data_IF_889099575705
#
_entry.id   IF_889099575705
#
_cell.length_a   1.000
_cell.length_b   1.000
_cell.length_c   1.000
_cell.angle_alpha   90.00
_cell.angle_beta   90.00
_cell.angle_gamma   90.00
#
_symmetry.space_group_name_H-M   'P 1'
#
loop_
_entity.id
_entity.type
_entity.pdbx_description
1 polymer ?
#
# COMPACT_ATOMS: atom_id res chain seq x y z
N UNK A 1 52.01 -6.64 -22.16
CA UNK A 1 51.16 -8.10 -21.99
C UNK A 1 51.69 -9.24 -22.08
N UNK A 2 52.25 -9.53 -23.80
CA UNK A 2 53.23 -10.60 -24.17
C UNK A 2 53.70 -11.19 -23.18
N UNK A 3 54.44 -10.70 -22.31
CA UNK A 3 55.17 -11.54 -21.07
C UNK A 3 54.26 -12.69 -20.25
N UNK A 4 52.81 -11.70 -19.42
CA UNK A 4 52.20 -12.61 -19.14
C UNK A 4 51.43 -13.46 -19.71
N UNK A 5 51.39 -13.44 -21.07
CA UNK A 5 50.14 -14.59 -22.04
C UNK A 5 51.10 -15.68 -21.49
N UNK A 6 52.49 -15.20 -22.33
CA UNK A 6 53.82 -16.77 -22.32
C UNK A 6 54.07 -17.21 -20.59
N UNK A 7 53.69 -16.82 -19.80
CA UNK A 7 53.68 -17.05 -18.32
C UNK A 7 52.62 -18.07 -18.16
N UNK A 8 51.95 -17.77 -18.59
CA UNK A 8 50.55 -18.71 -18.16
C UNK A 8 50.31 -20.11 -19.51
N UNK A 9 50.73 -19.70 -20.12
CA UNK A 9 50.76 -20.99 -21.18
C UNK A 9 51.99 -21.99 -21.41
N UNK A 10 53.04 -22.28 -20.05
CA UNK A 10 53.81 -22.54 -20.21
C UNK A 10 53.51 -24.02 -18.97
N UNK A 11 52.25 -24.00 -18.63
CA UNK A 11 52.09 -25.45 -17.48
C UNK A 11 50.37 -25.71 -17.96
N UNK A 12 50.04 -26.94 -18.28
CA UNK A 12 48.49 -27.33 -18.18
C UNK A 12 48.08 -26.79 -16.56
N UNK A 13 48.07 -27.17 -15.96
CA UNK A 13 48.30 -26.22 -14.52
C UNK A 13 47.68 -25.04 -14.46
N UNK A 14 48.38 -24.37 -15.03
CA UNK A 14 48.44 -22.92 -14.74
C UNK A 14 47.22 -22.22 -16.23
N UNK A 15 47.03 -23.02 -16.76
CA UNK A 15 45.91 -23.13 -17.69
C UNK A 15 44.64 -23.37 -16.95
N UNK A 16 44.56 -24.34 -16.39
CA UNK A 16 42.98 -25.09 -15.91
C UNK A 16 43.33 -23.93 -14.59
N UNK A 17 44.21 -23.49 -13.63
CA UNK A 17 43.75 -22.43 -12.96
C UNK A 17 42.99 -21.18 -13.50
N UNK A 18 43.77 -20.56 -14.34
CA UNK A 18 43.31 -19.69 -15.25
C UNK A 18 41.70 -19.75 -15.67
N UNK A 19 41.25 -21.11 -16.01
CA UNK A 19 40.04 -21.22 -16.50
C UNK A 19 39.25 -21.86 -15.21
N UNK A 20 39.41 -21.77 -14.16
CA UNK A 20 38.76 -22.44 -12.85
C UNK A 20 38.81 -21.04 -12.57
N UNK A 21 39.65 -20.13 -12.49
CA UNK A 21 39.47 -18.77 -11.95
C UNK A 21 38.53 -17.85 -12.59
N UNK A 22 38.55 -17.59 -14.24
CA UNK A 22 37.60 -17.09 -14.63
C UNK A 22 36.26 -17.49 -14.46
N UNK A 23 35.94 -18.67 -14.65
CA UNK A 23 35.14 -19.48 -14.49
C UNK A 23 33.98 -18.95 -13.10
N UNK A 24 34.78 -19.01 -11.83
CA UNK A 24 34.21 -18.49 -10.49
C UNK A 24 33.90 -16.79 -10.57
N UNK A 25 34.90 -16.07 -11.19
CA UNK A 25 34.62 -14.95 -11.95
C UNK A 25 33.34 -13.80 -11.96
N UNK A 26 33.05 -15.25 -13.32
CA UNK A 26 31.77 -14.89 -14.06
C UNK A 26 30.86 -15.42 -13.17
N UNK A 27 30.47 -16.41 -12.41
CA UNK A 27 29.93 -16.92 -11.35
C UNK A 27 29.46 -16.16 -10.19
N UNK A 28 30.41 -15.28 -9.68
CA UNK A 28 30.31 -14.07 -8.91
C UNK A 28 29.25 -12.90 -9.16
N UNK A 29 30.05 -12.85 -10.59
CA UNK A 29 29.39 -11.76 -11.61
C UNK A 29 27.93 -11.90 -11.22
N UNK A 30 27.15 -13.04 -11.81
CA UNK A 30 26.45 -13.49 -12.06
C UNK A 30 25.59 -13.85 -10.65
N UNK A 31 25.98 -14.48 -9.88
CA UNK A 31 25.52 -14.51 -8.36
C UNK A 31 24.95 -12.72 -7.86
N UNK A 32 26.13 -12.02 -7.82
CA UNK A 32 25.47 -10.64 -7.59
C UNK A 32 24.71 -10.13 -8.37
N UNK A 33 24.31 -9.95 -9.37
CA UNK A 33 23.43 -9.49 -10.38
C UNK A 33 22.03 -9.93 -10.40
N UNK A 34 21.68 -11.30 -10.17
CA UNK A 34 20.99 -11.81 -9.75
C UNK A 34 20.12 -11.02 -7.96
N UNK A 35 21.71 -11.34 -7.14
CA UNK A 35 21.26 -10.30 -5.92
C UNK A 35 20.71 -9.39 -5.93
N UNK A 36 21.30 -8.50 -6.44
CA UNK A 36 20.69 -7.22 -6.80
C UNK A 36 19.63 -6.84 -7.29
N UNK A 37 19.14 -7.83 -8.21
CA UNK A 37 18.13 -7.50 -9.42
C UNK A 37 16.80 -8.16 -8.33
N UNK A 38 17.03 -9.78 -7.30
CA UNK A 38 15.95 -9.76 -7.11
C UNK A 38 15.84 -8.59 -5.04
N UNK A 39 16.96 -8.09 -5.03
CA UNK A 39 16.56 -6.89 -3.72
C UNK A 39 15.92 -5.62 -4.45
N UNK A 40 16.29 -5.53 -5.32
CA UNK A 40 15.23 -4.27 -6.12
C UNK A 40 14.07 -4.96 -6.35
N UNK A 41 13.94 -6.12 -6.73
CA UNK A 41 12.22 -6.36 -6.92
C UNK A 41 11.39 -6.41 -5.56
N UNK A 42 12.18 -7.03 -4.82
CA UNK A 42 11.29 -7.60 -3.39
C UNK A 42 11.08 -5.86 -2.36
N UNK A 43 12.30 -5.20 -2.75
CA UNK A 43 12.00 -3.68 -2.26
C UNK A 43 11.15 -2.66 -2.89
N UNK A 44 10.83 -2.71 -4.19
CA UNK A 44 9.32 -2.47 -5.34
C UNK A 44 8.69 -3.04 -4.74
N UNK A 45 8.25 -4.33 -4.56
CA UNK A 45 7.43 -5.15 -3.79
C UNK A 45 6.31 -4.30 -2.55
N UNK A 46 7.23 -4.54 -2.01
CA UNK A 46 7.17 -4.14 -0.02
C UNK A 46 6.58 -2.81 -0.22
N UNK A 47 7.20 -1.85 -0.91
CA UNK A 47 6.89 -0.45 -1.35
C UNK A 47 5.07 -0.39 -1.82
N UNK A 48 4.93 -1.44 -2.59
CA UNK A 48 3.68 -1.47 -3.47
C UNK A 48 2.56 -1.72 -2.69
N UNK A 49 3.66 -3.09 -1.95
CA UNK A 49 2.46 -3.42 -0.97
C UNK A 49 2.07 -2.64 0.18
N UNK A 50 2.97 -2.25 0.88
CA UNK A 50 2.61 -0.56 2.31
C UNK A 50 1.76 0.14 1.88
N UNK A 51 1.85 0.77 0.01
CA UNK A 51 0.79 1.53 0.24
C UNK A 51 -0.91 1.37 -0.41
N UNK A 52 -0.70 -0.24 -0.64
CA UNK A 52 -1.91 -1.01 -0.90
C UNK A 52 -2.86 -1.11 0.84
N UNK A 53 -1.73 -1.52 1.49
CA UNK A 53 -2.56 -1.83 3.03
C UNK A 53 -2.91 -0.17 3.39
N UNK A 54 -1.88 0.48 3.22
CA UNK A 54 -2.63 1.91 4.00
C UNK A 54 -3.89 1.98 3.61
N UNK A 55 -4.10 2.06 1.92
CA UNK A 55 -5.16 2.37 1.62
C UNK A 55 -6.15 1.25 1.94
N UNK A 56 -6.48 0.50 1.98
CA UNK A 56 -7.23 -0.24 2.44
C UNK A 56 -7.41 -0.19 4.27
N UNK A 57 -6.50 0.01 4.77
CA UNK A 57 -7.35 0.58 6.00
C UNK A 57 -7.80 1.58 6.19
N UNK A 58 -7.53 2.27 5.49
CA UNK A 58 -8.51 3.57 5.33
C UNK A 58 -10.28 3.69 4.79
N UNK A 59 -9.86 3.06 3.53
CA UNK A 59 -11.53 2.02 3.34
C UNK A 59 -12.26 1.35 4.38
N UNK A 60 -11.70 1.09 4.90
CA UNK A 60 -12.29 -0.41 6.19
C UNK A 60 -12.21 0.58 6.79
N UNK A 61 -11.73 1.59 7.47
CA UNK A 61 -12.15 2.48 8.35
C UNK A 61 -13.53 3.62 7.86
N UNK A 62 -13.61 3.89 6.79
CA UNK A 62 -14.32 4.62 6.01
C UNK A 62 -15.94 3.55 6.58
N UNK A 63 -16.01 2.29 5.82
CA UNK A 63 -16.58 1.39 6.06
C UNK A 63 -17.20 1.58 7.49
N UNK A 64 -15.90 1.25 8.34
CA UNK A 64 -16.30 0.91 9.73
C UNK A 64 -17.33 2.02 10.06
N UNK A 65 -16.91 3.24 10.16
CA UNK A 65 -17.93 4.61 10.68
C UNK A 65 -19.17 4.74 9.90
N UNK A 66 -19.07 4.68 8.17
CA UNK A 66 -20.33 4.34 8.15
C UNK A 66 -21.53 2.91 8.43
N UNK A 67 -21.08 1.95 8.50
CA UNK A 67 -21.61 1.22 9.33
C UNK A 67 -22.33 1.33 10.84
N UNK A 68 -21.32 1.83 11.93
CA UNK A 68 -21.67 2.61 13.35
C UNK A 68 -22.64 3.36 12.96
N UNK A 69 -22.70 4.72 11.73
CA UNK A 69 -23.24 5.54 11.88
C UNK A 69 -24.86 5.50 11.56
N UNK A 70 -24.67 4.18 10.35
CA UNK A 70 -25.83 4.15 10.65
C UNK A 70 -26.81 3.06 11.36
N UNK A 71 -26.01 2.37 12.27
CA UNK A 71 -26.82 1.24 13.36
C UNK A 71 -27.00 2.61 14.56
N UNK A 72 -26.36 3.52 14.72
CA UNK A 72 -26.43 4.37 15.70
C UNK A 72 -27.86 5.08 15.18
N UNK A 73 -28.49 5.59 14.03
CA UNK A 73 -29.10 6.31 13.50
C UNK A 73 -30.51 5.38 13.53
N UNK A 74 -30.74 4.12 13.15
CA UNK A 74 -31.25 3.02 13.15
C UNK A 74 -31.84 2.80 14.68
N UNK A 75 -30.69 2.93 15.69
CA UNK A 75 -30.91 2.92 17.38
C UNK A 75 -31.51 4.37 18.26
N UNK A 76 -31.20 5.27 17.33
CA UNK A 76 -31.93 6.50 17.76
C UNK A 76 -33.17 6.88 17.36
N UNK A 77 -33.62 6.31 16.12
CA UNK A 77 -35.48 6.16 15.72
C UNK A 77 -36.08 5.15 16.46
N UNK A 78 -35.20 3.95 17.29
CA UNK A 78 -36.09 2.51 18.25
C UNK A 78 -36.07 3.28 19.28
N UNK A 79 -34.66 4.36 19.73
CA UNK A 79 -34.89 3.98 21.19
C UNK A 79 -34.40 5.57 21.79
N UNK A 80 -34.37 6.48 20.64
CA UNK A 80 -34.90 7.74 20.97
C UNK A 80 -34.15 8.43 22.01
N UNK A 81 -32.79 7.84 22.06
CA UNK A 81 -31.74 8.23 23.02
C UNK A 81 -30.48 9.01 22.77
N UNK A 82 -30.07 10.03 23.11
CA UNK A 82 -29.28 10.95 22.60
C UNK A 82 -27.82 10.30 22.66
N UNK A 83 -27.23 9.25 23.02
CA UNK A 83 -26.11 8.78 22.87
C UNK A 83 -26.00 8.45 21.51
N UNK A 84 -26.90 8.21 20.77
CA UNK A 84 -26.98 7.54 19.32
C UNK A 84 -26.62 8.58 18.78
N UNK A 85 -27.21 9.72 18.84
CA UNK A 85 -27.57 11.52 17.71
C UNK A 85 -26.34 11.64 18.42
N UNK A 86 -24.84 11.52 19.46
CA UNK A 86 -24.04 12.18 19.65
C UNK A 86 -22.79 11.57 18.57
N UNK A 87 -23.11 9.78 18.99
CA UNK A 87 -22.66 9.14 18.13
C UNK A 87 -22.30 9.56 16.56
N UNK A 88 -23.45 9.64 15.91
CA UNK A 88 -23.48 10.04 14.60
C UNK A 88 -22.57 11.19 14.59
N UNK A 89 -22.90 11.97 15.34
CA UNK A 89 -21.74 13.25 14.79
C UNK A 89 -20.82 13.29 14.67
N UNK A 90 -20.22 12.27 15.93
CA UNK A 90 -18.80 11.55 15.67
C UNK A 90 -18.06 11.14 14.55
N UNK A 91 -19.42 9.78 14.59
CA UNK A 91 -18.88 9.02 13.04
C UNK A 91 -18.60 10.18 11.95
N UNK A 92 -19.65 11.01 11.84
CA UNK A 92 -19.46 12.01 10.53
C UNK A 92 -18.45 12.84 10.36
N UNK A 93 -17.27 12.95 11.89
CA UNK A 93 -15.98 13.52 11.72
C UNK A 93 -14.75 12.67 11.27
N UNK A 94 -14.95 11.12 11.76
CA UNK A 94 -14.38 10.42 11.66
C UNK A 94 -14.41 10.21 9.68
N UNK A 95 -15.47 10.09 9.72
CA UNK A 95 -15.41 9.86 8.07
C UNK A 95 -15.18 10.81 7.18
N UNK A 96 -14.69 11.83 7.58
CA UNK A 96 -14.59 12.72 6.67
C UNK A 96 -12.94 13.12 7.33
N UNK A 97 -12.38 12.60 8.11
CA UNK A 97 -10.55 12.33 8.58
C UNK A 97 -10.43 11.25 7.59
N UNK A 98 -10.87 9.86 7.84
CA UNK A 98 -10.64 8.98 6.90
C UNK A 98 -10.60 8.58 5.58
N UNK A 99 -11.53 10.01 5.01
CA UNK A 99 -11.37 10.12 3.65
C UNK A 99 -10.42 11.28 2.81
N UNK A 100 -9.86 12.24 4.45
CA UNK A 100 -9.09 12.81 3.62
C UNK A 100 -7.50 12.16 3.73
N UNK A 101 -7.30 11.47 4.50
CA UNK A 101 -6.68 10.31 4.76
C UNK A 101 -5.98 9.48 3.47
N UNK A 102 -7.38 9.12 2.97
CA UNK A 102 -7.52 7.82 1.92
C UNK A 102 -6.96 9.03 0.74
N UNK A 103 -7.34 10.28 0.63
CA UNK A 103 -6.79 11.18 -0.36
C UNK A 103 -5.97 11.74 -0.97
N UNK A 104 -4.51 11.81 0.73
CA UNK A 104 -3.18 11.77 0.78
C UNK A 104 -2.73 10.57 0.37
N UNK A 105 -2.96 9.51 0.11
CA UNK A 105 -2.79 8.25 -0.17
C UNK A 105 -2.80 8.02 -1.46
N UNK A 106 -4.15 8.51 -2.04
CA UNK A 106 -4.14 8.10 -3.36
C UNK A 106 -3.08 8.47 -4.49
N UNK A 107 -3.08 7.38 -4.92
CA UNK A 107 -1.89 6.87 -6.49
C UNK A 107 -2.34 6.97 -7.88
N UNK A 108 -3.76 6.51 -7.65
CA UNK A 108 -4.04 6.57 -9.17
C UNK A 108 -5.75 7.33 -9.38
N UNK A 109 -5.98 7.61 -10.70
CA UNK A 109 -7.04 7.56 -10.64
C UNK A 109 -8.38 7.22 -10.94
N UNK A 110 -8.22 5.81 -10.74
CA UNK A 110 -9.49 5.16 -9.82
C UNK A 110 -9.66 5.73 -8.50
N UNK A 111 -8.31 5.77 -7.83
CA UNK A 111 -8.63 5.83 -6.03
C UNK A 111 -9.26 7.58 -5.89
N UNK A 112 -8.87 8.43 -6.55
CA UNK A 112 -9.70 9.88 -6.88
C UNK A 112 -10.86 9.78 -7.18
N UNK A 113 -11.36 8.90 -8.01
CA UNK A 113 -12.97 8.50 -8.47
C UNK A 113 -13.75 7.53 -7.48
N UNK A 114 -13.20 7.11 -6.75
CA UNK A 114 -13.28 5.98 -5.27
C UNK A 114 -14.01 7.41 -4.12
N UNK A 115 -13.18 7.83 -3.80
CA UNK A 115 -12.93 9.29 -2.68
C UNK A 115 -14.25 10.23 -3.11
N UNK A 116 -13.97 10.58 -4.39
CA UNK A 116 -14.79 11.72 -4.98
C UNK A 116 -16.51 11.10 -4.57
N UNK A 117 -16.86 9.70 -5.03
CA UNK A 117 -17.94 8.94 -4.80
C UNK A 117 -18.30 9.11 -3.65
N UNK A 118 -17.56 8.38 -3.12
CA UNK A 118 -17.28 8.20 -0.59
C UNK A 118 -17.56 9.79 -0.40
N UNK A 119 -17.24 10.74 -0.85
CA UNK A 119 -17.11 12.07 0.18
C UNK A 119 -18.84 12.43 -0.81
N UNK A 120 -18.79 12.39 -1.94
CA UNK A 120 -20.27 12.40 -2.13
C UNK A 120 -21.47 11.74 -1.40
N UNK A 121 -21.38 10.34 -1.03
CA UNK A 121 -22.33 9.63 -0.11
C UNK A 121 -22.27 10.19 0.95
N UNK A 122 -21.37 10.55 1.71
CA UNK A 122 -21.27 11.18 3.04
C UNK A 122 -21.41 12.63 3.33
N UNK A 123 -21.74 13.54 2.10
CA UNK A 123 -22.58 14.56 2.34
C UNK A 123 -24.13 14.42 1.98
N UNK A 124 -24.10 13.75 1.52
CA UNK A 124 -25.69 13.52 1.24
C UNK A 124 -26.12 12.71 2.26
N UNK A 125 -25.46 11.72 2.82
CA UNK A 125 -25.84 10.66 4.02
C UNK A 125 -25.91 11.51 5.49
N UNK A 126 -24.81 12.28 5.70
CA UNK A 126 -24.39 13.29 6.79
C UNK A 126 -25.54 14.50 6.74
N UNK A 127 -25.63 15.57 5.80
CA UNK A 127 -26.50 16.04 5.00
C UNK A 127 -27.53 16.14 5.16
N UNK A 128 -28.00 15.18 4.27
CA UNK A 128 -29.82 15.46 3.91
C UNK A 128 -30.14 13.88 4.82
N UNK A 129 -29.83 12.69 4.67
CA UNK A 129 -30.49 11.56 5.52
C UNK A 129 -30.93 11.61 6.69
N UNK A 130 -29.41 12.04 7.67
CA UNK A 130 -29.42 12.00 9.06
C UNK A 130 -30.49 12.67 9.33
N UNK A 131 -30.32 14.11 8.78
CA UNK A 131 -30.93 15.01 9.69
C UNK A 131 -32.35 14.83 9.31
N UNK A 132 -33.13 14.25 8.17
CA UNK A 132 -34.62 13.82 8.18
C UNK A 132 -34.94 13.34 9.22
N UNK A 133 -34.01 12.18 9.61
CA UNK A 133 -34.45 11.22 10.09
C UNK A 133 -33.96 11.41 11.94
N UNK A 134 -33.50 11.99 12.61
CA UNK A 134 -33.21 12.59 13.56
C UNK A 134 -33.11 13.97 14.20
N UNK A 135 -33.59 14.82 13.51
CA UNK A 135 -33.91 16.59 14.12
C UNK A 135 -35.24 16.20 13.37
#
# INVERSE_FOLDING_TARGET
MEKMRNYLRKSLARQFVVLVTTFLVVFVIGAVSVFVYQSTLTASFEQKKEQIETKMKYAQEIERVFNQAFSDARGYLAFNRKEFKLSIFREQEHVQTALDALELAATTKDDTQFILKARQFASYYFGDLVPQAIE
#
